data_IF_636273122191
#
_entry.id   IF_636273122191
#
_cell.length_a   1.000
_cell.length_b   1.000
_cell.length_c   1.000
_cell.angle_alpha   90.00
_cell.angle_beta   90.00
_cell.angle_gamma   90.00
#
_symmetry.space_group_name_H-M   'P 1'
#
loop_
_entity.id
_entity.type
_entity.pdbx_description
1 polymer ?
#
# COMPACT_ATOMS: atom_id res chain seq x y z
N UNK A 1 1.85 24.51 10.12
CA UNK A 1 1.48 24.45 8.07
C UNK A 1 0.13 23.39 8.66
N UNK A 2 -0.73 24.05 8.00
CA UNK A 2 -2.32 23.04 8.14
C UNK A 2 -2.53 22.33 6.73
N UNK A 3 -1.83 21.17 6.99
CA UNK A 3 -1.60 20.32 5.58
C UNK A 3 -2.73 19.95 5.58
N UNK A 4 -3.48 19.42 4.13
CA UNK A 4 -4.40 19.64 3.50
C UNK A 4 -4.53 18.22 2.71
N UNK A 5 -6.37 18.08 3.42
CA UNK A 5 -6.40 16.42 3.16
C UNK A 5 -6.83 16.21 1.94
N UNK A 6 -6.23 15.30 0.81
CA UNK A 6 -6.98 14.85 -0.51
C UNK A 6 -8.25 13.82 -0.39
N UNK A 7 -9.46 14.85 -1.12
CA UNK A 7 -10.49 14.06 -1.14
C UNK A 7 -10.65 13.83 -2.57
N UNK A 8 -11.39 12.41 -2.70
CA UNK A 8 -11.37 12.24 -3.74
C UNK A 8 -13.14 11.69 -3.77
N UNK A 9 -14.11 12.35 -4.95
CA UNK A 9 -15.63 12.23 -4.38
C UNK A 9 -16.16 11.90 -5.94
N UNK A 10 -16.93 10.60 -5.75
CA UNK A 10 -17.85 10.34 -6.82
C UNK A 10 -16.90 9.97 -8.04
N UNK A 11 -15.58 9.43 -8.00
CA UNK A 11 -14.87 9.30 -8.83
C UNK A 11 -14.75 7.98 -9.60
N UNK A 12 -15.40 7.83 -11.44
CA UNK A 12 -15.86 7.32 -11.74
C UNK A 12 -15.10 6.93 -13.40
N UNK A 13 -14.57 5.92 -13.87
CA UNK A 13 -13.92 5.84 -15.21
C UNK A 13 -14.45 4.44 -15.67
N UNK A 14 -14.92 4.81 -16.77
CA UNK A 14 -15.23 3.21 -17.98
C UNK A 14 -14.48 3.56 -18.75
N UNK A 15 -13.68 2.40 -19.53
CA UNK A 15 -13.09 2.72 -21.08
C UNK A 15 -14.02 2.10 -22.44
N UNK A 16 -14.87 1.24 -21.67
CA UNK A 16 -16.03 0.68 -22.80
C UNK A 16 -17.22 0.55 -22.71
N UNK A 17 -17.99 1.34 -21.45
CA UNK A 17 -19.17 1.54 -21.13
C UNK A 17 -19.84 0.18 -20.27
N UNK A 18 -18.96 -0.91 -20.34
CA UNK A 18 -19.29 -2.32 -19.81
C UNK A 18 -18.64 -2.52 -18.52
N UNK A 19 -17.46 -1.69 -18.39
CA UNK A 19 -16.60 -2.43 -17.35
C UNK A 19 -16.13 -0.47 -16.79
N UNK A 20 -15.86 -0.76 -15.71
CA UNK A 20 -15.59 0.20 -14.73
C UNK A 20 -13.99 -0.17 -14.36
N UNK A 21 -12.91 1.15 -14.79
CA UNK A 21 -12.42 0.38 -13.90
C UNK A 21 -12.12 1.44 -12.70
N UNK A 22 -12.35 2.40 -12.57
CA UNK A 22 -13.28 3.13 -10.80
C UNK A 22 -15.04 3.42 -10.98
N UNK A 23 -15.30 2.32 -10.15
CA UNK A 23 -16.52 2.89 -10.03
C UNK A 23 -17.32 3.62 -9.05
N UNK A 24 -17.45 4.75 -8.92
CA UNK A 24 -17.71 5.66 -7.96
C UNK A 24 -17.03 5.38 -6.51
N UNK A 25 -16.04 5.86 -6.85
CA UNK A 25 -14.98 5.65 -5.38
C UNK A 25 -15.15 7.25 -4.84
N UNK A 26 -15.11 7.47 -3.47
CA UNK A 26 -15.40 7.81 -2.46
C UNK A 26 -14.06 7.72 -1.25
N UNK A 27 -12.99 8.32 -1.38
CA UNK A 27 -11.57 7.96 -0.29
C UNK A 27 -10.90 9.74 -0.26
N UNK A 28 -11.07 9.32 1.33
CA UNK A 28 -10.11 10.79 1.93
C UNK A 28 -8.67 10.22 2.07
N UNK A 29 -7.71 11.15 1.99
CA UNK A 29 -5.96 10.68 1.78
C UNK A 29 -5.61 11.63 3.16
N UNK A 30 -5.45 10.92 3.79
CA UNK A 30 -4.72 12.10 5.33
C UNK A 30 -3.66 12.74 5.11
N UNK A 31 -3.16 14.20 4.73
CA UNK A 31 -1.67 14.43 4.92
C UNK A 31 -1.06 14.03 5.77
N UNK A 32 0.27 14.44 5.35
CA UNK A 32 1.43 13.95 6.16
C UNK A 32 1.09 12.84 6.05
N UNK A 33 0.82 11.83 5.47
CA UNK A 33 0.54 9.86 5.66
C UNK A 33 0.64 9.26 4.50
N UNK A 34 1.55 7.89 4.24
CA UNK A 34 1.76 7.03 3.65
C UNK A 34 0.20 6.47 3.46
N UNK A 35 -0.39 6.33 2.51
CA UNK A 35 -1.50 5.63 2.14
C UNK A 35 -1.11 4.83 0.77
N UNK A 36 -1.39 2.89 1.59
CA UNK A 36 -1.33 2.16 0.34
C UNK A 36 -2.45 2.11 -0.41
N UNK A 37 -2.37 2.09 -1.93
CA UNK A 37 -3.77 1.47 -2.68
C UNK A 37 -2.98 -0.32 -3.01
N UNK A 38 -4.51 -0.76 -2.25
CA UNK A 38 -4.04 -2.54 -2.35
C UNK A 38 -5.15 -2.71 -3.54
N UNK A 39 -4.85 -4.12 -3.86
CA UNK A 39 -5.79 -5.06 -4.77
C UNK A 39 -5.28 -5.56 -5.75
N UNK A 40 -5.55 -6.66 -6.69
CA UNK A 40 -5.38 -7.55 -7.78
C UNK A 40 -4.89 -6.86 -9.37
N UNK A 41 -4.18 -7.23 -9.68
CA UNK A 41 -3.89 -6.31 -11.33
C UNK A 41 -5.32 -6.27 -11.79
N UNK A 42 -5.03 -4.81 -12.81
CA UNK A 42 -6.64 -5.05 -13.04
C UNK A 42 -8.50 -4.26 -12.03
N UNK A 43 -7.94 -3.95 -10.63
CA UNK A 43 -8.45 -3.72 -9.68
C UNK A 43 -8.53 -2.16 -9.86
N UNK A 44 -7.91 -1.13 -10.74
CA UNK A 44 -8.55 0.33 -11.28
C UNK A 44 -7.43 1.17 -10.54
N UNK A 45 -6.43 0.60 -9.46
CA UNK A 45 -5.63 1.30 -8.91
C UNK A 45 -4.81 2.34 -9.56
N UNK A 46 -4.05 2.21 -10.62
CA UNK A 46 -3.14 2.96 -11.49
C UNK A 46 -3.65 3.55 -12.64
N UNK A 47 -5.35 3.14 -12.62
CA UNK A 47 -6.03 4.24 -13.03
C UNK A 47 -6.94 5.46 -12.50
N UNK A 48 -7.17 4.77 -11.27
CA UNK A 48 -6.96 5.84 -10.28
C UNK A 48 -5.94 6.94 -9.94
N UNK A 49 -4.93 6.55 -9.71
CA UNK A 49 -3.73 7.34 -9.93
C UNK A 49 -3.21 8.38 -11.19
N UNK A 50 -3.67 8.09 -12.23
CA UNK A 50 -3.78 8.78 -13.27
C UNK A 50 -4.88 9.56 -13.70
N UNK A 51 -6.24 9.19 -13.09
CA UNK A 51 -6.95 10.52 -12.85
C UNK A 51 -6.67 11.64 -12.41
N UNK A 52 -6.03 11.13 -11.32
CA UNK A 52 -5.70 12.30 -10.13
C UNK A 52 -4.62 13.51 -10.26
N UNK A 53 -3.78 12.76 -11.26
CA UNK A 53 -2.84 13.71 -11.67
C UNK A 53 -3.26 14.21 -13.33
N UNK A 54 -4.61 14.31 -13.46
CA UNK A 54 -5.26 14.81 -14.90
C UNK A 54 -4.68 13.96 -16.50
N UNK A 55 -3.69 12.91 -16.38
CA UNK A 55 -3.54 12.07 -17.47
C UNK A 55 -4.77 11.62 -18.09
N UNK A 56 -6.14 10.93 -17.40
CA UNK A 56 -7.04 10.52 -18.08
C UNK A 56 -8.35 11.13 -17.09
N UNK A 57 -9.00 11.61 -17.54
CA UNK A 57 -10.28 12.49 -17.44
C UNK A 57 -11.13 11.47 -17.09
N UNK A 58 -11.72 11.62 -15.71
CA UNK A 58 -12.97 10.85 -15.46
C UNK A 58 -14.01 10.94 -16.33
N UNK A 59 -15.20 10.02 -15.90
CA UNK A 59 -16.40 10.24 -16.87
C UNK A 59 -17.08 11.04 -15.61
N UNK A 60 -17.60 11.04 -14.29
CA UNK A 60 -17.92 11.50 -13.33
C UNK A 60 -16.85 11.63 -12.19
N UNK A 61 -17.29 12.91 -11.37
CA UNK A 61 -16.89 12.89 -9.93
C UNK A 61 -15.65 13.71 -10.15
N UNK A 62 -14.65 14.40 -8.83
CA UNK A 62 -13.51 15.06 -8.92
C UNK A 62 -12.78 14.93 -7.88
N UNK A 63 -11.50 15.46 -7.83
CA UNK A 63 -10.56 15.60 -6.52
C UNK A 63 -9.79 16.49 -5.99
N UNK A 64 -10.16 16.86 -5.47
CA UNK A 64 -9.82 18.31 -4.19
C UNK A 64 -8.63 18.31 -3.63
N UNK A 65 -7.58 19.26 -3.30
CA UNK A 65 -7.13 19.50 -2.64
C UNK A 65 -6.89 20.98 -2.01
N UNK A 66 -6.96 21.24 -0.89
CA UNK A 66 -7.20 22.29 -0.43
C UNK A 66 -7.57 23.64 -1.07
N UNK A 67 -9.03 22.78 -1.21
CA UNK A 67 -10.36 23.94 -1.90
C UNK A 67 -10.02 23.80 -3.44
N UNK A 68 -8.83 23.06 -4.10
CA UNK A 68 -8.96 23.07 -5.37
C UNK A 68 -9.03 22.10 -5.79
N UNK A 69 -10.36 21.71 -7.03
CA UNK A 69 -10.30 20.63 -8.08
C UNK A 69 -9.65 21.16 -8.57
N UNK A 70 -8.61 19.39 -8.92
CA UNK A 70 -7.88 18.90 -9.70
C UNK A 70 -8.55 18.49 -10.79
N UNK A 71 -9.63 18.07 -10.82
CA UNK A 71 -9.90 17.80 -12.56
C UNK A 71 -10.15 19.16 -13.11
N UNK A 72 -10.61 20.18 -12.89
CA UNK A 72 -11.07 21.61 -13.51
C UNK A 72 -9.50 22.47 -13.71
N UNK A 73 -8.66 21.89 -12.63
CA UNK A 73 -7.44 22.87 -12.50
C UNK A 73 -6.01 21.84 -12.65
N UNK A 74 -5.95 20.97 -13.75
CA UNK A 74 -5.16 19.64 -14.15
C UNK A 74 -3.49 20.72 -14.30
N UNK A 75 -3.48 21.88 -14.55
CA UNK A 75 -2.10 22.53 -14.36
C UNK A 75 -1.90 22.54 -13.40
N UNK A 76 -2.75 23.52 -12.31
CA UNK A 76 -2.25 23.35 -10.68
C UNK A 76 -1.62 22.06 -9.92
N UNK A 77 -2.78 21.14 -10.23
CA UNK A 77 -2.75 19.75 -9.92
C UNK A 77 -1.21 19.35 -10.26
N UNK A 78 -0.81 19.66 -11.47
CA UNK A 78 0.39 19.02 -12.01
C UNK A 78 1.49 19.27 -11.03
N UNK A 79 1.54 20.57 -10.75
CA UNK A 79 2.91 21.42 -9.67
C UNK A 79 3.14 20.73 -8.36
N UNK A 80 1.79 20.84 -8.07
CA UNK A 80 0.93 19.89 -6.85
C UNK A 80 1.41 18.38 -6.35
N UNK A 81 1.52 17.63 -7.24
CA UNK A 81 2.00 16.68 -7.72
C UNK A 81 3.16 15.96 -8.14
N UNK A 82 3.72 15.04 -7.68
CA UNK A 82 4.73 13.79 -8.56
C UNK A 82 3.95 12.86 -8.55
N UNK A 83 4.27 11.76 -9.67
CA UNK A 83 3.80 10.82 -10.18
C UNK A 83 4.94 9.85 -10.72
N UNK A 84 5.17 8.62 -10.51
CA UNK A 84 5.81 7.70 -10.56
C UNK A 84 5.22 6.86 -11.33
N UNK A 85 5.34 6.24 -12.64
CA UNK A 85 4.49 4.80 -13.19
C UNK A 85 5.25 3.90 -12.70
N UNK A 86 4.58 2.87 -12.92
CA UNK A 86 4.46 1.62 -13.39
C UNK A 86 6.24 1.54 -14.70
N UNK A 87 5.56 1.57 -15.31
CA UNK A 87 6.82 1.90 -16.46
C UNK A 87 8.24 2.48 -16.11
N UNK A 88 9.51 1.93 -16.37
CA UNK A 88 10.61 2.96 -16.14
C UNK A 88 10.52 4.11 -17.10
N UNK A 89 11.27 5.31 -16.13
CA UNK A 89 11.27 6.85 -16.05
C UNK A 89 12.57 6.87 -17.07
N UNK A 90 13.39 6.50 -16.43
CA UNK A 90 14.98 6.93 -16.55
C UNK A 90 15.01 7.03 -18.66
N UNK A 91 15.57 7.99 -18.76
CA UNK A 91 15.86 8.28 -20.76
C UNK A 91 17.22 7.55 -20.92
N UNK A 92 16.85 7.12 -21.82
CA UNK A 92 18.19 6.22 -21.63
C UNK A 92 19.77 6.57 -22.49
N UNK A 93 19.40 7.60 -23.13
CA UNK A 93 20.92 8.12 -23.31
C UNK A 93 21.26 8.84 -22.42
N UNK A 94 20.31 9.44 -20.99
CA UNK A 94 21.15 10.38 -20.14
C UNK A 94 21.40 9.88 -18.88
N UNK A 95 22.38 10.08 -18.36
CA UNK A 95 23.27 9.45 -16.98
C UNK A 95 22.00 9.75 -16.08
N UNK A 96 22.40 8.45 -14.99
CA UNK A 96 21.13 8.77 -13.50
C UNK A 96 21.52 10.68 -13.22
N UNK A 97 22.32 11.06 -13.14
CA UNK A 97 22.65 12.62 -12.67
C UNK A 97 21.70 13.14 -13.40
N UNK A 98 22.09 13.27 -14.55
CA UNK A 98 21.00 13.94 -15.68
C UNK A 98 19.87 13.97 -15.96
N UNK A 99 19.16 12.79 -15.42
CA UNK A 99 17.77 12.32 -15.27
C UNK A 99 17.28 12.98 -14.32
N UNK A 100 17.76 13.09 -12.97
CA UNK A 100 17.58 13.85 -12.26
C UNK A 100 17.41 15.43 -12.27
N UNK A 101 18.25 15.98 -12.70
CA UNK A 101 19.05 17.19 -13.18
C UNK A 101 17.73 17.36 -14.01
N UNK A 102 17.21 16.91 -14.82
CA UNK A 102 15.77 17.39 -16.33
C UNK A 102 14.90 17.30 -15.06
N UNK A 103 14.48 16.71 -14.17
CA UNK A 103 13.25 16.95 -13.40
C UNK A 103 13.29 17.77 -12.42
N UNK A 104 14.67 18.14 -12.09
CA UNK A 104 15.06 19.19 -10.43
C UNK A 104 14.60 20.39 -11.23
N UNK A 105 15.25 20.79 -12.38
CA UNK A 105 14.72 21.71 -13.20
C UNK A 105 13.53 22.58 -13.64
N UNK A 106 13.09 21.27 -14.06
CA UNK A 106 11.47 21.36 -14.57
C UNK A 106 10.77 21.73 -13.28
N UNK A 107 11.01 21.31 -12.06
CA UNK A 107 10.26 21.83 -11.04
C UNK A 107 10.74 23.06 -10.14
N UNK A 108 12.35 23.91 -10.77
CA UNK A 108 12.41 25.14 -10.23
C UNK A 108 13.29 24.97 -9.48
N UNK A 109 14.13 24.16 -8.98
CA UNK A 109 15.36 24.00 -8.18
C UNK A 109 16.39 24.78 -8.52
N UNK A 110 16.95 25.50 -7.78
CA UNK A 110 18.33 26.15 -7.93
C UNK A 110 19.13 25.12 -8.26
N UNK A 111 20.26 25.60 -9.12
CA UNK A 111 21.21 24.77 -9.15
C UNK A 111 21.81 24.50 -7.99
N UNK A 112 22.37 25.38 -6.90
CA UNK A 112 23.34 24.79 -5.76
C UNK A 112 21.93 23.83 -4.53
N UNK A 113 20.51 23.66 -5.07
CA UNK A 113 19.64 23.46 -3.92
C UNK A 113 19.44 21.53 -5.12
N UNK A 114 19.70 21.57 -6.41
CA UNK A 114 19.60 20.54 -7.13
C UNK A 114 20.61 19.53 -6.74
N UNK A 115 21.85 20.43 -6.77
CA UNK A 115 22.81 19.13 -6.12
C UNK A 115 23.21 19.10 -5.11
N UNK A 116 22.50 19.71 -4.09
CA UNK A 116 22.41 18.95 -2.64
C UNK A 116 21.64 18.10 -2.83
N UNK A 117 20.37 18.40 -3.37
CA UNK A 117 19.42 17.17 -3.26
C UNK A 117 19.69 16.09 -4.33
N UNK A 118 20.17 16.18 -4.92
CA UNK A 118 20.84 14.47 -5.96
C UNK A 118 21.32 14.07 -5.22
N UNK A 119 22.94 15.05 -4.24
CA UNK A 119 23.68 13.88 -3.52
C UNK A 119 22.76 13.55 -2.52
N UNK A 120 21.87 14.24 -1.86
CA UNK A 120 20.92 13.31 -0.96
C UNK A 120 20.42 11.63 -1.36
N UNK A 121 19.40 12.05 -2.38
CA UNK A 121 18.33 11.18 -3.05
C UNK A 121 19.75 9.96 -3.17
N UNK A 122 20.93 10.24 -4.57
CA UNK A 122 21.76 8.85 -4.44
C UNK A 122 22.46 8.24 -3.16
N UNK A 123 22.89 8.79 -2.61
CA UNK A 123 23.38 8.62 -1.32
C UNK A 123 21.99 7.18 -0.56
N UNK A 124 20.96 7.97 -0.05
CA UNK A 124 20.03 7.73 0.49
C UNK A 124 19.76 6.69 0.20
N UNK A 125 19.75 6.41 -0.99
CA UNK A 125 19.20 5.08 -2.16
C UNK A 125 20.50 3.98 -2.40
N UNK A 126 21.73 4.75 -1.93
CA UNK A 126 22.74 3.54 -2.48
C UNK A 126 23.20 3.31 -3.43
N UNK A 127 23.26 4.42 -4.74
CA UNK A 127 23.19 4.34 -6.05
C UNK A 127 24.68 5.32 -6.09
N UNK A 128 25.16 5.82 -5.74
CA UNK A 128 26.23 6.63 -5.79
C UNK A 128 27.08 6.63 -7.09
N UNK A 129 27.17 5.40 -6.89
CA UNK A 129 28.52 4.70 -7.73
C UNK A 129 28.18 4.85 -8.92
N UNK A 130 26.73 4.84 -9.37
CA UNK A 130 25.94 4.50 -10.72
C UNK A 130 25.48 6.00 -11.33
N UNK A 131 26.15 7.15 -10.73
CA UNK A 131 25.93 8.51 -11.08
C UNK A 131 25.75 8.80 -12.75
N UNK A 132 26.98 8.60 -13.18
CA UNK A 132 27.00 8.80 -14.15
C UNK A 132 26.98 7.30 -15.35
N UNK A 133 26.40 6.35 -15.10
CA UNK A 133 25.98 5.45 -15.81
C UNK A 133 24.50 5.88 -16.65
N UNK A 134 24.73 5.66 -17.75
CA UNK A 134 23.38 6.37 -18.65
C UNK A 134 22.33 5.06 -18.44
N UNK A 135 21.15 5.25 -18.97
CA UNK A 135 19.83 4.79 -18.51
C UNK A 135 19.65 3.26 -19.32
N UNK A 136 20.05 3.22 -20.20
CA UNK A 136 20.21 1.84 -21.15
C UNK A 136 21.53 1.25 -20.26
N UNK A 137 22.34 1.54 -19.31
CA UNK A 137 22.67 0.55 -19.37
C UNK A 137 22.58 0.02 -17.46
N UNK A 138 21.54 0.59 -17.08
CA UNK A 138 20.98 0.37 -16.14
C UNK A 138 20.28 -1.12 -15.59
N UNK A 139 20.15 -2.31 -14.46
CA UNK A 139 19.48 -3.23 -14.69
C UNK A 139 18.10 -2.70 -14.34
N UNK A 140 17.30 -3.78 -14.49
CA UNK A 140 15.79 -3.04 -13.94
C UNK A 140 15.51 -2.31 -12.93
N UNK A 141 16.12 -2.85 -11.48
CA UNK A 141 15.95 -2.35 -9.96
C UNK A 141 16.64 -1.41 -10.56
N UNK A 142 17.85 -0.74 -10.82
CA UNK A 142 18.22 0.33 -11.14
C UNK A 142 17.66 1.68 -11.74
N UNK A 143 16.79 1.11 -12.79
CA UNK A 143 15.70 2.25 -13.47
C UNK A 143 14.94 2.36 -12.62
N UNK A 144 14.19 1.45 -12.23
CA UNK A 144 13.52 1.74 -10.48
C UNK A 144 13.55 2.36 -10.01
N UNK A 145 14.89 2.44 -9.02
CA UNK A 145 15.76 3.38 -7.91
C UNK A 145 15.91 4.67 -8.81
N UNK A 146 16.35 4.61 -10.04
CA UNK A 146 16.49 6.11 -10.45
C UNK A 146 14.70 6.56 -11.04
N UNK A 147 13.79 5.84 -11.34
CA UNK A 147 12.57 6.30 -11.61
C UNK A 147 12.15 7.01 -10.02
N UNK A 148 12.31 6.46 -9.02
CA UNK A 148 11.86 6.56 -7.79
C UNK A 148 12.62 8.49 -7.47
N UNK A 149 13.52 8.09 -7.34
CA UNK A 149 14.27 9.35 -7.10
C UNK A 149 14.14 10.78 -8.22
N UNK A 150 13.61 10.25 -9.44
CA UNK A 150 13.06 11.46 -10.15
C UNK A 150 11.67 11.46 -9.81
N UNK A 151 10.97 10.78 -9.01
CA UNK A 151 9.45 11.37 -8.47
C UNK A 151 9.42 11.96 -7.33
N UNK A 152 10.80 11.72 -6.17
CA UNK A 152 10.55 12.70 -5.55
C UNK A 152 11.97 13.84 -5.15
N UNK A 153 12.68 13.92 -5.94
CA UNK A 153 13.71 15.57 -6.39
C UNK A 153 12.35 16.55 -6.64
N UNK A 154 12.75 17.66 -5.91
CA UNK A 154 11.93 18.79 -5.93
C UNK A 154 10.81 18.55 -5.24
N UNK A 155 10.53 17.94 -4.51
CA UNK A 155 9.56 17.53 -3.38
C UNK A 155 8.28 18.04 -3.47
N UNK A 156 7.35 17.54 -4.06
CA UNK A 156 6.12 18.05 -4.91
C UNK A 156 4.80 17.95 -3.18
N UNK A 157 4.43 18.39 -3.22
CA UNK A 157 3.17 18.57 -1.79
C UNK A 157 2.55 16.91 -1.80
N UNK A 158 2.11 16.19 -2.96
CA UNK A 158 1.61 15.06 -2.92
C UNK A 158 2.65 13.91 -3.76
N UNK A 159 2.64 12.76 -3.55
CA UNK A 159 3.64 11.61 -4.41
C UNK A 159 2.59 10.56 -4.65
N UNK A 160 2.67 10.33 -5.71
CA UNK A 160 1.83 9.51 -6.20
C UNK A 160 3.02 8.36 -7.28
N UNK A 161 2.59 7.07 -6.33
CA UNK A 161 3.71 6.07 -6.83
C UNK A 161 3.15 4.36 -7.07
N UNK A 162 3.63 4.01 -8.33
CA UNK A 162 3.21 3.10 -9.07
C UNK A 162 4.00 2.27 -9.19
N UNK A 163 3.84 0.97 -8.03
CA UNK A 163 4.42 0.27 -7.61
C UNK A 163 6.21 0.61 -7.74
N UNK A 164 6.49 1.10 -6.85
CA UNK A 164 8.08 1.74 -6.81
C UNK A 164 9.16 0.43 -5.61
N UNK A 165 9.12 -0.08 -5.82
CA UNK A 165 9.64 -1.40 -4.80
C UNK A 165 9.62 -2.46 -5.87
N UNK A 166 9.17 -2.65 -6.74
CA UNK A 166 9.15 -3.95 -7.77
C UNK A 166 10.44 -4.03 -8.44
N UNK A 167 10.86 -4.98 -8.71
CA UNK A 167 12.83 -5.36 -9.17
C UNK A 167 13.51 -4.84 -8.33
N UNK A 168 13.51 -4.21 -6.89
CA UNK A 168 14.66 -3.66 -6.30
C UNK A 168 15.19 -4.78 -5.31
N UNK A 169 15.95 -5.07 -4.89
CA UNK A 169 16.17 -5.67 -3.86
C UNK A 169 16.20 -5.43 -2.63
N UNK A 170 15.79 -6.46 -1.86
CA UNK A 170 15.68 -5.91 0.01
C UNK A 170 16.48 -4.85 0.98
N UNK A 171 17.66 -4.78 0.23
CA UNK A 171 18.12 -3.55 1.02
C UNK A 171 17.48 -2.40 0.72
N UNK A 172 17.73 -2.16 -0.71
CA UNK A 172 17.70 -0.92 -0.94
C UNK A 172 15.72 -1.12 -1.05
N UNK A 173 14.79 -1.57 -1.06
CA UNK A 173 13.78 -1.36 -0.95
C UNK A 173 13.04 -1.16 0.68
N UNK A 174 14.03 -1.45 1.50
CA UNK A 174 13.65 -1.10 2.59
C UNK A 174 14.28 0.63 2.87
N UNK A 175 14.98 1.17 2.37
CA UNK A 175 15.78 2.64 2.34
C UNK A 175 14.89 3.15 1.91
N UNK A 176 13.57 2.90 0.40
CA UNK A 176 12.64 3.12 -0.36
C UNK A 176 11.55 3.90 0.78
N UNK A 177 11.41 2.68 1.56
CA UNK A 177 10.68 2.62 2.47
C UNK A 177 10.59 4.02 3.78
N UNK A 178 12.51 3.97 4.03
CA UNK A 178 12.67 5.08 5.18
C UNK A 178 12.61 6.11 4.79
N UNK A 179 12.61 6.42 3.52
CA UNK A 179 13.05 7.37 2.65
C UNK A 179 11.17 8.57 2.57
N UNK A 180 10.60 7.23 2.13
CA UNK A 180 8.94 7.85 2.27
C UNK A 180 8.62 8.32 3.58
N UNK A 181 8.78 7.58 4.73
CA UNK A 181 8.65 7.59 5.88
C UNK A 181 8.85 9.59 6.46
N UNK A 182 10.24 9.41 5.80
CA UNK A 182 11.06 11.09 6.39
C UNK A 182 10.22 12.02 5.44
N UNK A 183 9.58 11.48 4.28
CA UNK A 183 9.04 13.23 3.80
C UNK A 183 7.52 13.17 4.25
N UNK A 184 7.02 11.69 4.66
CA UNK A 184 5.51 11.92 5.20
C UNK A 184 5.74 12.79 6.13
N UNK A 185 6.74 12.51 7.47
CA UNK A 185 6.71 12.94 8.50
C UNK A 185 7.16 14.71 8.07
N UNK A 186 8.10 15.19 7.01
CA UNK A 186 8.12 16.50 6.20
C UNK A 186 6.77 17.38 5.94
N UNK A 187 5.52 16.54 5.67
CA UNK A 187 4.15 16.97 5.56
C UNK A 187 3.80 16.27 4.04
N UNK A 188 4.51 15.54 3.51
CA UNK A 188 4.33 15.25 2.08
C UNK A 188 3.11 14.37 2.16
N UNK A 189 2.42 14.41 1.23
CA UNK A 189 1.29 13.32 1.37
C UNK A 189 1.77 12.54 0.43
N UNK A 190 1.50 10.88 0.72
CA UNK A 190 2.17 9.87 -0.20
C UNK A 190 1.30 9.13 -0.43
N UNK A 191 0.78 8.75 -1.47
CA UNK A 191 -0.05 7.71 -2.55
C UNK A 191 1.01 6.37 -2.65
N UNK A 192 0.52 5.06 -2.53
CA UNK A 192 1.27 3.68 -3.14
C UNK A 192 0.74 3.13 -3.31
N UNK A 193 0.69 2.71 -4.83
CA UNK A 193 0.32 1.42 -5.44
C UNK A 193 1.10 0.22 -5.36
N UNK A 194 0.97 -1.03 -4.62
CA UNK A 194 1.76 -1.95 -4.27
C UNK A 194 0.92 -3.08 -3.62
N UNK A 195 1.54 -4.46 -4.12
CA UNK A 195 1.00 -5.55 -3.62
C UNK A 195 1.55 -6.17 -2.99
N UNK A 196 2.98 -5.84 -2.24
CA UNK A 196 3.43 -6.43 -1.04
C UNK A 196 2.72 -5.69 0.27
N UNK A 197 1.61 -6.55 0.58
CA UNK A 197 0.86 -6.65 2.17
C UNK A 197 1.57 -6.41 3.01
N UNK A 198 3.04 -7.37 3.08
CA UNK A 198 3.88 -7.05 4.14
C UNK A 198 4.49 -5.84 4.44
N UNK A 199 5.37 -5.56 3.43
CA UNK A 199 5.61 -3.62 3.42
C UNK A 199 4.82 -2.55 3.67
N UNK A 200 2.93 -2.94 3.18
CA UNK A 200 2.11 -2.03 3.82
C UNK A 200 1.78 -2.16 4.95
N UNK A 201 1.73 -3.79 6.26
CA UNK A 201 1.89 -3.61 7.38
C UNK A 201 2.83 -3.15 8.21
N UNK A 202 4.14 -2.71 7.56
CA UNK A 202 5.22 -2.26 7.96
C UNK A 202 5.61 -0.91 8.42
N UNK A 203 5.15 -0.53 6.99
CA UNK A 203 5.49 1.03 6.84
C UNK A 203 4.50 1.98 6.38
N UNK A 204 3.14 1.54 5.54
CA UNK A 204 2.03 2.28 5.28
C UNK A 204 1.17 2.92 7.08
N UNK A 205 0.84 3.96 6.77
CA UNK A 205 0.04 4.69 7.92
C UNK A 205 -1.84 3.88 7.92
N UNK A 206 -2.14 4.23 6.50
CA UNK A 206 -3.32 3.65 6.16
C UNK A 206 -3.37 2.93 4.60
N UNK A 207 -4.61 2.28 4.55
CA UNK A 207 -4.50 1.01 3.62
C UNK A 207 -5.82 1.71 2.38
N UNK A 208 -6.00 1.56 1.70
CA UNK A 208 -7.13 1.35 0.64
C UNK A 208 -7.26 -0.05 -0.39
N UNK A 209 -8.29 -0.80 -0.15
CA UNK A 209 -8.74 -2.18 -0.84
C UNK A 209 -9.23 -1.99 -2.11
N UNK A 210 -8.73 -2.40 -3.17
CA UNK A 210 -9.73 -1.86 -4.29
C UNK A 210 -9.74 -3.30 -5.02
N UNK A 211 -11.02 -4.03 -5.35
CA UNK A 211 -11.31 -4.68 -5.98
C UNK A 211 -12.57 -4.31 -7.01
N UNK A 212 -12.35 -5.12 -8.38
CA UNK A 212 -13.09 -4.53 -9.58
C UNK A 212 -13.62 -3.05 -9.95
N UNK A 213 -12.58 -2.29 -9.54
CA UNK A 213 -12.97 -1.01 -9.76
C UNK A 213 -13.23 -0.41 -8.72
N UNK A 214 -13.76 -0.93 -7.58
CA UNK A 214 -14.61 -0.63 -6.18
C UNK A 214 -13.38 -0.24 -5.07
N UNK A 215 -13.83 0.68 -4.71
CA UNK A 215 -13.49 0.64 -3.14
C UNK A 215 -13.96 -0.49 -2.20
N UNK A 216 -13.90 -1.35 -1.74
CA UNK A 216 -14.15 -2.33 -0.59
C UNK A 216 -13.60 -1.96 0.75
N UNK A 217 -12.56 -1.42 1.09
CA UNK A 217 -12.53 -1.11 2.59
C UNK A 217 -11.24 0.09 2.20
N UNK A 218 -11.01 0.99 3.58
CA UNK A 218 -10.28 1.77 3.84
C UNK A 218 -10.35 1.48 5.14
N UNK A 219 -8.64 2.52 6.15
CA UNK A 219 -8.53 3.02 7.32
C UNK A 219 -7.08 2.81 7.39
N UNK A 220 -6.49 3.54 8.76
CA UNK A 220 -5.03 3.01 9.72
C UNK A 220 -5.01 1.65 9.42
N UNK A 221 -3.78 1.34 8.79
CA UNK A 221 -3.03 0.09 8.75
C UNK A 221 -3.13 -0.10 10.44
N UNK A 222 -2.86 0.29 11.34
CA UNK A 222 -2.79 -0.27 13.12
C UNK A 222 -4.24 -0.83 13.47
N UNK A 223 -5.36 -0.12 12.76
CA UNK A 223 -6.24 -1.04 13.57
C UNK A 223 -6.86 -2.18 12.79
N UNK A 224 -6.00 -2.72 11.92
CA UNK A 224 -6.30 -3.66 11.40
C UNK A 224 -5.72 -4.73 12.28
N UNK A 225 -4.66 -4.56 13.15
CA UNK A 225 -4.34 -5.37 13.83
C UNK A 225 -5.12 -5.70 15.17
N UNK A 226 -6.30 -5.21 15.50
CA UNK A 226 -6.93 -5.32 16.97
C UNK A 226 -8.12 -6.09 16.99
N UNK A 227 -8.18 -6.81 15.86
CA UNK A 227 -9.48 -8.16 15.72
C UNK A 227 -8.37 -8.98 16.19
N UNK A 228 -7.61 -9.58 17.16
CA UNK A 228 -7.31 -10.96 17.71
C UNK A 228 -8.46 -11.89 17.82
N UNK A 229 -8.12 -12.49 16.52
CA UNK A 229 -8.18 -14.24 16.29
C UNK A 229 -7.24 -14.71 17.12
N UNK A 230 -8.34 -15.98 18.13
CA UNK A 230 -6.88 -16.78 18.51
C UNK A 230 -7.51 -18.21 17.38
N UNK A 231 -6.11 -18.60 17.10
CA UNK A 231 -6.41 -20.21 16.65
C UNK A 231 -6.18 -21.16 18.25
N UNK A 232 -6.93 -21.78 17.89
CA UNK A 232 -7.12 -23.10 19.31
C UNK A 232 -6.98 -24.24 18.73
N UNK A 233 -6.25 -25.24 19.28
CA UNK A 233 -5.70 -26.73 18.34
C UNK A 233 -5.48 -27.45 19.32
N UNK A 234 -6.67 -28.50 19.85
CA UNK A 234 -6.38 -29.54 20.25
C UNK A 234 -6.46 -31.26 19.66
N UNK A 235 -6.12 -32.13 20.47
CA UNK A 235 -6.10 -33.28 20.11
C UNK A 235 -7.23 -33.85 20.53
N UNK A 236 -8.15 -34.62 19.92
CA UNK A 236 -9.66 -35.42 20.96
C UNK A 236 -9.83 -36.97 20.53
N UNK A 237 -10.25 -37.28 21.51
CA UNK A 237 -10.70 -39.25 21.51
C UNK A 237 -12.47 -39.03 21.01
N UNK A 238 -13.20 -37.77 21.34
CA UNK A 238 -14.74 -38.04 21.40
C UNK A 238 -15.06 -37.11 20.57
N UNK A 239 -16.00 -37.03 19.05
CA UNK A 239 -15.99 -36.74 18.77
C UNK A 239 -17.26 -35.44 18.85
N UNK A 240 -17.91 -35.91 19.67
CA UNK A 240 -19.24 -35.71 20.05
C UNK A 240 -19.14 -34.39 21.41
N UNK A 241 -17.35 -34.22 21.35
CA UNK A 241 -17.16 -33.43 22.39
C UNK A 241 -16.84 -32.34 21.06
N UNK A 242 -16.37 -32.60 19.62
CA UNK A 242 -15.68 -31.32 19.37
C UNK A 242 -17.28 -30.87 18.81
N UNK A 243 -18.35 -31.48 18.23
CA UNK A 243 -19.59 -31.00 18.04
C UNK A 243 -20.31 -30.08 19.25
N UNK A 244 -19.59 -29.93 19.87
CA UNK A 244 -20.36 -28.05 20.97
C UNK A 244 -19.45 -26.89 20.70
N UNK A 245 -18.51 -26.97 19.53
CA UNK A 245 -18.32 -25.97 18.89
C UNK A 245 -19.02 -25.42 17.89
N UNK A 246 -18.66 -24.39 17.38
CA UNK A 246 -19.07 -23.86 16.27
C UNK A 246 -18.04 -23.56 15.04
N UNK A 247 -17.75 -23.39 13.91
CA UNK A 247 -16.90 -22.90 12.84
C UNK A 247 -15.49 -23.56 13.28
N UNK A 248 -15.49 -25.15 13.30
CA UNK A 248 -14.15 -26.09 13.62
C UNK A 248 -13.96 -27.00 12.61
N UNK A 249 -12.52 -27.23 12.29
CA UNK A 249 -12.05 -27.90 11.40
C UNK A 249 -11.47 -29.22 11.98
N UNK A 250 -11.64 -30.59 11.37
CA UNK A 250 -10.88 -31.55 11.83
C UNK A 250 -9.31 -31.94 10.83
N UNK A 251 -8.45 -31.90 11.30
CA UNK A 251 -7.41 -32.05 10.59
C UNK A 251 -6.91 -33.18 11.14
N UNK A 252 -6.56 -34.10 10.18
CA UNK A 252 -5.59 -35.25 10.20
C UNK A 252 -6.70 -36.66 11.11
N UNK A 253 -8.19 -36.20 11.06
CA UNK A 253 -9.04 -37.33 11.44
C UNK A 253 -8.98 -37.42 13.40
N UNK A 254 -7.91 -36.13 14.14
CA UNK A 254 -7.86 -36.05 15.81
C UNK A 254 -7.39 -35.23 16.53
N UNK A 255 -7.36 -34.23 15.42
CA UNK A 255 -7.05 -32.76 15.47
C UNK A 255 -7.74 -31.85 14.85
N UNK A 256 -8.72 -31.09 16.43
CA UNK A 256 -9.73 -29.43 15.90
C UNK A 256 -8.82 -28.83 16.32
N UNK A 257 -9.13 -27.79 14.92
CA UNK A 257 -8.68 -26.70 14.56
C UNK A 257 -9.88 -25.70 14.56
N UNK A 258 -9.93 -24.32 15.09
CA UNK A 258 -10.89 -23.07 15.27
C UNK A 258 -10.45 -22.06 15.51
N UNK A 259 -11.19 -21.47 14.88
CA UNK A 259 -10.49 -19.93 14.56
C UNK A 259 -11.74 -19.31 15.15
N UNK A 260 -11.44 -18.22 16.46
CA UNK A 260 -12.25 -17.48 17.04
C UNK A 260 -12.03 -15.93 17.69
N UNK A 261 -13.24 -15.46 17.98
CA UNK A 261 -12.77 -14.01 18.09
C UNK A 261 -12.67 -13.70 19.69
N UNK A 262 -11.96 -12.27 19.83
CA UNK A 262 -11.34 -12.34 21.53
C UNK A 262 -12.65 -12.34 22.49
N UNK A 263 -14.09 -11.99 21.81
CA UNK A 263 -15.33 -12.09 22.52
C UNK A 263 -15.94 -13.61 22.80
N UNK A 264 -15.56 -14.42 22.02
CA UNK A 264 -15.64 -15.67 22.20
C UNK A 264 -14.49 -16.65 23.57
N UNK A 265 -13.26 -16.06 23.10
CA UNK A 265 -12.25 -16.52 23.73
C UNK A 265 -12.34 -17.54 25.54
N UNK A 266 -12.71 -16.74 26.00
CA UNK A 266 -13.24 -16.68 27.45
C UNK A 266 -14.49 -18.11 27.32
N UNK A 267 -15.33 -18.08 26.75
CA UNK A 267 -16.40 -18.80 26.80
C UNK A 267 -15.54 -20.64 26.28
N UNK A 268 -14.96 -20.03 25.45
CA UNK A 268 -14.10 -21.68 24.49
C UNK A 268 -13.44 -22.06 25.77
N UNK A 269 -12.25 -21.54 25.70
CA UNK A 269 -11.45 -21.78 26.83
C UNK A 269 -11.68 -22.56 27.97
N UNK A 270 -13.05 -22.41 28.83
CA UNK A 270 -13.88 -22.93 29.92
C UNK A 270 -14.43 -24.27 28.91
N UNK A 271 -14.61 -24.75 28.14
CA UNK A 271 -14.89 -26.08 27.74
C UNK A 271 -13.95 -26.87 27.34
N UNK A 272 -12.97 -26.21 26.58
CA UNK A 272 -11.44 -26.53 26.23
C UNK A 272 -10.93 -27.34 27.41
N UNK A 273 -10.59 -26.64 29.44
CA UNK A 273 -10.30 -26.99 30.03
C UNK A 273 -11.24 -28.09 30.77
N UNK A 274 -12.61 -27.55 30.65
CA UNK A 274 -13.78 -29.28 31.09
C UNK A 274 -13.11 -30.25 30.13
N UNK A 275 -13.07 -30.56 28.91
CA UNK A 275 -12.51 -31.54 28.19
C UNK A 275 -10.90 -31.96 28.58
N UNK A 276 -10.00 -31.29 28.61
CA UNK A 276 -8.76 -31.49 29.37
C UNK A 276 -9.07 -31.96 30.47
N UNK A 277 -9.56 -31.84 31.54
CA UNK A 277 -9.77 -32.40 33.18
C UNK A 277 -10.59 -34.00 33.10
N UNK A 278 -11.47 -33.66 31.64
CA UNK A 278 -11.87 -35.41 31.40
C UNK A 278 -11.03 -36.19 30.76
N UNK A 279 -9.72 -35.83 30.51
CA UNK A 279 -9.27 -36.29 29.38
C UNK A 279 -9.57 -36.67 27.94
N UNK A 280 -10.50 -35.99 27.72
CA UNK A 280 -11.23 -36.08 26.74
C UNK A 280 -10.47 -35.82 24.97
N UNK A 281 -9.38 -34.63 25.68
CA UNK A 281 -8.47 -33.50 24.83
C UNK A 281 -7.43 -33.57 25.37
N UNK A 282 -6.33 -33.63 24.90
CA UNK A 282 -4.95 -33.59 25.03
C UNK A 282 -4.68 -31.91 23.60
N UNK A 283 -2.88 -31.90 24.03
CA UNK A 283 -2.29 -31.18 23.03
C UNK A 283 -2.53 -29.71 23.01
N UNK A 284 -3.54 -29.14 23.57
CA UNK A 284 -4.04 -27.70 23.32
C UNK A 284 -2.46 -26.50 23.05
N UNK A 285 -2.90 -26.19 22.00
CA UNK A 285 -2.06 -25.38 21.86
C UNK A 285 -3.72 -23.48 21.62
N UNK A 286 -2.96 -22.11 21.86
CA UNK A 286 -3.65 -21.29 21.53
C UNK A 286 -2.14 -20.10 21.20
N UNK A 287 -2.94 -19.61 19.97
CA UNK A 287 -2.00 -19.21 19.47
C UNK A 287 -2.70 -17.59 19.36
N UNK A 288 -2.21 -16.38 19.34
CA UNK A 288 -3.16 -15.33 18.82
C UNK A 288 -2.55 -15.07 17.56
N UNK A 289 -4.03 -15.23 16.86
CA UNK A 289 -3.62 -14.73 15.27
C UNK A 289 -3.80 -13.46 15.31
N UNK A 290 -3.20 -12.15 14.79
CA UNK A 290 -3.52 -10.99 14.71
C UNK A 290 -4.29 -10.51 13.02
N UNK A 291 -4.94 -10.61 12.68
CA UNK A 291 -5.49 -10.34 11.39
C UNK A 291 -4.40 -9.40 10.23
N UNK A 292 -3.86 -10.19 9.16
CA UNK A 292 -3.12 -9.54 8.21
C UNK A 292 -3.78 -8.54 7.38
N UNK A 293 -3.28 -7.38 7.09
CA UNK A 293 -3.64 -6.76 5.82
C UNK A 293 -4.02 -8.26 4.73
N UNK A 294 -3.21 -9.57 4.62
CA UNK A 294 -3.31 -10.60 3.78
C UNK A 294 -4.75 -11.37 3.85
N UNK A 295 -4.90 -11.12 5.33
CA UNK A 295 -6.28 -11.88 5.79
C UNK A 295 -7.27 -11.24 5.03
N UNK A 296 -7.16 -10.31 5.36
CA UNK A 296 -8.37 -9.03 4.77
C UNK A 296 -8.52 -9.35 3.64
N UNK A 297 -7.85 -9.27 2.77
CA UNK A 297 -7.14 -9.34 1.20
C UNK A 297 -8.29 -10.56 0.48
N UNK A 298 -8.04 -11.66 1.32
CA UNK A 298 -8.54 -13.01 1.29
C UNK A 298 -9.92 -12.93 1.26
N UNK A 299 -10.33 -12.56 2.45
CA UNK A 299 -11.38 -12.24 2.81
C UNK A 299 -12.73 -11.72 2.06
N UNK A 300 -11.98 -10.60 1.49
CA UNK A 300 -12.96 -9.84 0.49
C UNK A 300 -12.88 -10.19 -1.03
N UNK A 301 -12.25 -11.23 -1.33
CA UNK A 301 -11.37 -11.75 -2.91
C UNK A 301 -12.80 -13.04 -2.73
N UNK A 302 -13.17 -13.42 -1.68
CA UNK A 302 -13.81 -15.00 -1.61
C UNK A 302 -15.60 -14.44 -1.33
N UNK A 303 -15.79 -13.28 -0.87
CA UNK A 303 -17.15 -12.89 -1.25
C UNK A 303 -17.53 -12.11 -2.05
#
# INVERSE_FOLDING_TARGET
>A
MTFETLTIENLTKSFDKQHFANNHIFLELEAAKITALIGHNGAGKSTLLKQMIGFIKPDQGDVHYGGISFIHNRKQARTMMSYMSQQYAPLDKLTVEQNLEMIGRMRGLSTSELQKEIDYLLADLEIVEYRDKQGKNLSGGLKRLTSFAMALIGSADIMLLDEPTNDVDPVRREKQWQLLQKLAYKGHTIIIVTHNLLEVEKYADNFALFNHGKLLKSGPVHQMSYKNHYQITFNFVSKEFVSLFENYTIVNGCVCQMEIEESELTRILIQVKEGLEKGIISNLSVKMKTLSISDLYKEELVN
#
